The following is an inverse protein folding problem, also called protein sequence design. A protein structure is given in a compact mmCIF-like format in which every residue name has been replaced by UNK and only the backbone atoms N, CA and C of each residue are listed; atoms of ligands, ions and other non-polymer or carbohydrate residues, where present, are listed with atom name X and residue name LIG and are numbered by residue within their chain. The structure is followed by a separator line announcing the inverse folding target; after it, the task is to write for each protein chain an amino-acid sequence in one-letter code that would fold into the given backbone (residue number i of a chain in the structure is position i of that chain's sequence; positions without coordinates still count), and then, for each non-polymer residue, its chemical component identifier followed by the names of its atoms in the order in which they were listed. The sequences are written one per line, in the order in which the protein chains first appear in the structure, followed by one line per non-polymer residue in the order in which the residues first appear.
data_IF_179666629394
#
_entry.id   IF_179666629394
#
_cell.length_a   1.000
_cell.length_b   1.000
_cell.length_c   1.000
_cell.angle_alpha   90.00
_cell.angle_beta   90.00
_cell.angle_gamma   90.00
#
_symmetry.space_group_name_H-M   'P 1'
#
loop_
_entity.id
_entity.type
_entity.pdbx_description
1 polymer ?
#
# COMPACT_ATOMS: atom_id res chain seq x y z
N UNK A 1 26.35 56.31 -12.04
CA UNK A 1 26.07 55.12 -10.86
C UNK A 1 25.52 54.02 -11.21
N UNK A 2 25.91 53.04 -11.82
CA UNK A 2 25.21 51.65 -12.36
C UNK A 2 24.48 51.29 -11.57
N UNK A 3 23.50 50.47 -12.52
CA UNK A 3 22.60 49.99 -12.24
C UNK A 3 22.59 47.99 -11.98
N UNK A 4 21.83 47.56 -10.85
CA UNK A 4 22.06 46.74 -10.21
C UNK A 4 21.08 45.61 -11.34
N UNK A 5 22.14 44.42 -11.12
CA UNK A 5 22.28 42.61 -11.24
C UNK A 5 20.93 42.17 -11.36
N UNK A 6 20.62 41.21 -12.38
CA UNK A 6 19.83 40.65 -12.24
C UNK A 6 19.70 39.34 -11.10
N UNK A 7 18.61 39.24 -10.63
CA UNK A 7 18.19 38.25 -9.57
C UNK A 7 18.00 36.64 -10.90
N UNK A 8 19.01 36.07 -11.12
CA UNK A 8 18.40 34.80 -11.70
C UNK A 8 18.16 34.02 -10.96
N UNK A 9 16.40 34.25 -10.87
CA UNK A 9 15.94 32.83 -10.54
C UNK A 9 16.45 31.41 -11.43
N UNK A 10 16.72 30.81 -10.92
CA UNK A 10 17.09 29.59 -10.72
C UNK A 10 16.25 28.62 -10.91
N UNK A 11 14.94 28.66 -11.78
CA UNK A 11 14.24 27.34 -11.70
C UNK A 11 14.66 25.92 -12.55
N UNK A 12 15.11 25.31 -11.44
CA UNK A 12 15.49 24.08 -11.77
C UNK A 12 14.43 23.32 -12.78
N UNK A 13 15.17 23.09 -13.79
CA UNK A 13 14.02 22.57 -14.84
C UNK A 13 13.74 20.88 -14.50
N UNK A 14 12.36 21.11 -13.46
CA UNK A 14 11.39 19.53 -13.44
C UNK A 14 12.13 18.29 -14.69
N UNK A 15 12.71 17.72 -14.52
CA UNK A 15 13.11 16.31 -15.51
C UNK A 15 11.48 15.86 -15.93
N UNK A 16 11.66 15.30 -17.19
CA UNK A 16 10.47 14.62 -17.87
C UNK A 16 9.93 13.44 -17.05
N UNK A 17 10.99 12.65 -15.94
CA UNK A 17 10.58 11.38 -15.21
C UNK A 17 9.92 12.48 -14.02
N UNK A 18 10.33 13.31 -13.46
CA UNK A 18 9.58 14.01 -12.37
C UNK A 18 8.42 14.55 -12.64
N UNK A 19 7.74 14.86 -14.12
CA UNK A 19 6.85 15.15 -14.20
C UNK A 19 5.59 13.93 -14.36
N UNK A 20 6.63 12.85 -14.73
CA UNK A 20 5.64 11.93 -14.91
C UNK A 20 5.35 11.48 -13.57
N UNK A 21 6.13 11.08 -12.75
CA UNK A 21 5.85 11.09 -11.06
C UNK A 21 4.80 11.95 -10.90
N UNK A 22 4.78 12.77 -10.76
CA UNK A 22 3.72 14.02 -10.32
C UNK A 22 2.53 14.02 -10.83
N UNK A 23 2.65 13.43 -12.06
CA UNK A 23 1.20 13.49 -12.57
C UNK A 23 0.45 12.42 -12.40
N UNK A 24 1.35 11.11 -12.00
CA UNK A 24 1.28 9.63 -11.10
C UNK A 24 0.33 9.69 -9.93
N UNK A 25 1.04 10.87 -8.93
CA UNK A 25 0.76 11.23 -7.63
C UNK A 25 -0.80 11.96 -7.60
N UNK A 26 -0.68 13.15 -8.72
CA UNK A 26 -2.14 13.45 -9.14
C UNK A 26 -3.34 12.72 -9.65
N UNK A 27 -2.76 11.85 -10.00
CA UNK A 27 -4.05 10.58 -10.60
C UNK A 27 -4.81 10.38 -9.55
N UNK A 28 -3.74 9.98 -8.31
CA UNK A 28 -4.31 9.05 -7.10
C UNK A 28 -4.96 9.80 -6.23
N UNK A 29 -4.09 11.13 -6.09
CA UNK A 29 -5.10 11.94 -5.33
C UNK A 29 -6.42 12.09 -6.09
N UNK A 30 -6.52 12.16 -7.36
CA UNK A 30 -7.79 12.38 -8.31
C UNK A 30 -8.89 11.56 -7.88
N UNK A 31 -8.22 10.25 -8.13
CA UNK A 31 -9.35 8.94 -7.37
C UNK A 31 -9.52 8.43 -6.67
N UNK A 32 -8.68 9.39 -5.33
CA UNK A 32 -9.61 9.27 -3.60
C UNK A 32 -10.16 10.31 -3.59
N UNK A 33 -10.45 11.41 -4.82
CA UNK A 33 -11.00 12.92 -4.37
C UNK A 33 -12.85 12.36 -5.18
N UNK A 34 -12.72 11.85 -6.25
CA UNK A 34 -13.26 11.52 -7.46
C UNK A 34 -14.01 10.21 -7.30
N UNK A 35 -13.17 9.13 -7.32
CA UNK A 35 -13.17 7.87 -7.41
C UNK A 35 -12.97 7.23 -8.43
N UNK A 36 -12.99 6.28 -9.03
CA UNK A 36 -12.18 5.66 -10.06
C UNK A 36 -12.57 5.66 -11.38
N UNK A 37 -13.97 6.76 -11.68
CA UNK A 37 -14.08 6.86 -12.70
C UNK A 37 -14.44 8.20 -12.89
N UNK A 38 -12.88 8.84 -12.59
CA UNK A 38 -12.39 10.29 -12.22
C UNK A 38 -11.85 10.64 -14.14
N UNK A 39 -12.35 11.88 -14.24
CA UNK A 39 -11.71 12.25 -15.78
C UNK A 39 -10.87 12.78 -15.87
N UNK A 40 -10.11 13.34 -16.95
CA UNK A 40 -8.95 13.63 -17.31
C UNK A 40 -8.83 15.60 -17.00
N UNK A 41 -9.87 16.00 -16.70
CA UNK A 41 -9.82 17.29 -16.14
C UNK A 41 -9.90 17.46 -15.08
N UNK A 42 -10.51 16.50 -14.01
CA UNK A 42 -10.06 16.57 -12.66
C UNK A 42 -8.71 16.01 -12.36
N UNK A 43 -7.83 15.12 -12.51
CA UNK A 43 -6.49 14.87 -12.87
C UNK A 43 -5.67 16.14 -13.22
N UNK A 44 -5.85 17.09 -14.14
CA UNK A 44 -5.03 17.74 -14.73
C UNK A 44 -5.43 18.96 -13.83
N UNK A 45 -6.16 19.48 -12.78
CA UNK A 45 -7.01 20.24 -11.78
C UNK A 45 -5.83 19.96 -10.80
N UNK A 46 -5.73 18.38 -10.39
CA UNK A 46 -5.12 17.96 -9.42
C UNK A 46 -3.65 18.42 -9.53
N UNK A 47 -2.80 18.02 -10.88
CA UNK A 47 -1.86 18.16 -11.21
C UNK A 47 -1.38 19.70 -11.23
N UNK A 48 -2.21 20.56 -11.29
CA UNK A 48 -1.68 22.35 -11.64
C UNK A 48 -1.91 22.30 -12.87
N UNK A 49 -2.68 21.32 -14.12
CA UNK A 49 -1.96 21.57 -15.58
C UNK A 49 -3.22 21.81 -16.23
N UNK A 50 -3.05 21.65 -17.79
CA UNK A 50 -4.41 21.77 -18.57
C UNK A 50 -4.04 20.43 -19.20
N UNK A 51 -5.55 19.71 -19.38
CA UNK A 51 -5.48 18.18 -20.11
C UNK A 51 -4.36 18.08 -21.04
N UNK A 52 -4.55 18.76 -22.51
CA UNK A 52 -3.22 18.85 -23.35
C UNK A 52 -2.01 18.48 -22.64
N UNK A 53 -1.36 18.99 -21.51
CA UNK A 53 -0.33 18.77 -20.82
C UNK A 53 -0.21 17.61 -20.72
N UNK A 54 -1.13 17.18 -19.38
CA UNK A 54 -1.21 15.62 -19.17
C UNK A 54 -1.21 14.62 -20.23
N UNK A 55 -1.71 14.84 -21.44
CA UNK A 55 -1.97 13.61 -22.89
C UNK A 55 -1.00 14.00 -23.78
N UNK A 56 0.03 15.10 -23.21
CA UNK A 56 1.25 14.70 -23.67
C UNK A 56 2.43 13.77 -22.96
N UNK A 57 2.34 13.65 -21.86
CA UNK A 57 2.66 12.37 -21.37
C UNK A 57 1.76 10.73 -21.49
N UNK A 58 0.93 10.92 -21.11
CA UNK A 58 0.20 9.69 -20.96
C UNK A 58 -1.01 9.92 -22.57
N UNK A 59 -0.98 8.79 -23.13
CA UNK A 59 -1.82 8.69 -24.15
C UNK A 59 -3.61 9.09 -24.11
N UNK A 60 -3.94 8.54 -22.94
CA UNK A 60 -5.43 8.73 -22.71
C UNK A 60 -4.91 8.87 -20.54
N UNK A 61 -6.50 9.26 -20.11
CA UNK A 61 -6.65 8.98 -18.45
C UNK A 61 -6.49 7.78 -17.81
N UNK A 62 -7.36 6.69 -18.68
CA UNK A 62 -6.76 5.27 -18.13
C UNK A 62 -5.66 4.67 -18.35
N UNK A 63 -4.76 4.91 -19.04
CA UNK A 63 -3.50 4.96 -19.21
C UNK A 63 -2.51 5.29 -18.20
N UNK A 64 -2.82 6.46 -17.65
CA UNK A 64 -2.57 7.33 -16.54
C UNK A 64 -3.29 6.69 -15.11
N UNK A 65 -4.07 6.03 -15.46
CA UNK A 65 -4.72 5.53 -13.77
C UNK A 65 -4.00 4.17 -14.01
N UNK A 66 -4.14 3.19 -14.66
CA UNK A 66 -3.51 2.42 -14.49
C UNK A 66 -1.98 2.30 -14.22
N UNK A 67 -0.98 2.76 -14.71
CA UNK A 67 -0.07 3.42 -14.15
C UNK A 67 0.13 4.00 -12.78
N UNK A 68 -0.47 4.99 -12.80
CA UNK A 68 -0.64 5.91 -10.99
C UNK A 68 -1.40 4.61 -9.73
N UNK A 69 -2.04 3.66 -10.49
CA UNK A 69 -2.64 2.44 -9.52
C UNK A 69 -1.37 1.47 -8.98
N UNK A 70 -1.05 1.20 -9.78
CA UNK A 70 0.48 0.11 -10.07
C UNK A 70 1.67 0.81 -9.24
N UNK A 71 1.87 1.86 -9.17
CA UNK A 71 2.73 2.87 -8.97
C UNK A 71 2.65 2.87 -7.32
N UNK A 72 1.35 3.26 -6.69
CA UNK A 72 0.67 3.28 -5.61
C UNK A 72 0.83 2.03 -4.64
N UNK A 73 0.72 0.25 -5.78
CA UNK A 73 0.14 -0.71 -5.01
C UNK A 73 2.06 -1.29 -4.94
N UNK A 74 2.63 -1.00 -5.94
CA UNK A 74 4.70 -1.08 -5.54
C UNK A 74 5.11 -0.46 -4.72
N UNK A 75 4.30 0.74 -3.99
CA UNK A 75 4.97 1.87 -2.90
C UNK A 75 4.45 0.80 -1.65
N UNK A 76 3.21 0.44 -1.83
CA UNK A 76 2.68 -0.30 -0.51
C UNK A 76 3.77 -1.60 -0.21
N UNK A 77 3.55 -1.82 -0.72
CA UNK A 77 4.35 -3.40 -1.30
C UNK A 77 5.62 -2.84 -0.37
N UNK A 78 6.64 -1.80 -1.24
CA UNK A 78 7.99 -1.86 -0.93
C UNK A 78 7.62 -1.37 0.71
N UNK A 79 6.84 -0.83 1.42
CA UNK A 79 6.79 -0.18 2.61
C UNK A 79 6.84 -1.13 3.42
N UNK A 80 6.24 -2.37 3.34
CA UNK A 80 5.88 -3.73 3.94
C UNK A 80 7.26 -4.12 4.07
N UNK A 81 7.92 -4.42 2.79
CA UNK A 81 9.02 -4.91 2.89
C UNK A 81 10.18 -4.22 3.73
N UNK A 82 10.32 -2.95 3.53
CA UNK A 82 11.12 -1.89 4.40
C UNK A 82 10.81 -2.16 6.26
N UNK A 83 9.79 -2.37 6.50
CA UNK A 83 8.97 -2.75 7.64
C UNK A 83 9.91 -3.77 8.27
N UNK A 84 10.16 -4.51 7.45
CA UNK A 84 10.51 -6.09 7.77
C UNK A 84 12.29 -6.25 7.58
N UNK A 85 12.44 -4.94 7.04
CA UNK A 85 14.23 -5.05 6.60
C UNK A 85 15.01 -5.34 8.32
N UNK A 86 15.84 -6.25 7.86
CA UNK A 86 16.91 -6.38 8.92
C UNK A 86 16.53 -7.31 10.31
N UNK A 87 15.27 -7.65 10.22
CA UNK A 87 14.03 -8.75 11.34
C UNK A 87 14.74 -9.88 11.02
N UNK A 88 15.25 -10.76 11.83
CA UNK A 88 15.67 -12.22 11.76
C UNK A 88 14.86 -12.96 12.08
N UNK A 89 14.68 -12.72 12.95
CA UNK A 89 13.28 -13.45 13.84
C UNK A 89 11.78 -13.96 13.21
N UNK A 90 11.35 -14.85 12.74
CA UNK A 90 10.31 -15.14 12.03
C UNK A 90 9.25 -14.62 12.61
N UNK A 91 8.82 -14.64 14.29
CA UNK A 91 8.05 -14.53 14.72
C UNK A 91 7.41 -12.94 14.35
N UNK A 92 8.72 -12.33 15.05
CA UNK A 92 8.92 -10.62 15.21
C UNK A 92 8.57 -9.92 13.95
N UNK A 93 9.15 -10.85 12.60
CA UNK A 93 8.53 -10.79 10.92
C UNK A 93 7.18 -10.31 10.96
N UNK A 94 6.78 -11.48 11.70
CA UNK A 94 5.16 -11.77 11.18
C UNK A 94 4.44 -10.93 11.43
N UNK A 95 4.30 -10.61 12.74
CA UNK A 95 3.55 -9.84 13.70
C UNK A 95 4.26 -8.22 12.35
N UNK A 96 5.27 -7.30 12.84
CA UNK A 96 5.15 -6.65 11.75
C UNK A 96 5.03 -6.64 10.44
N UNK A 97 5.06 -7.53 9.71
CA UNK A 97 4.13 -7.71 8.64
C UNK A 97 2.61 -7.35 8.38
N UNK A 98 1.99 -8.30 9.65
CA UNK A 98 1.04 -7.79 9.93
C UNK A 98 0.48 -5.91 10.18
N UNK A 99 0.98 -5.81 11.23
CA UNK A 99 0.83 -4.20 11.17
C UNK A 99 1.05 -3.38 10.58
N UNK A 100 2.36 -3.86 9.24
CA UNK A 100 2.44 -3.06 8.04
C UNK A 100 1.28 -3.24 6.94
N UNK A 101 0.43 -4.27 7.07
CA UNK A 101 -0.40 -4.94 6.20
C UNK A 101 -2.31 -4.50 6.51
N UNK A 102 -2.27 -3.27 7.53
CA UNK A 102 -3.65 -3.15 8.30
C UNK A 102 -2.94 -1.38 7.92
N UNK A 103 -4.34 -0.75 7.65
CA UNK A 103 -4.27 1.37 7.53
C UNK A 103 -4.41 1.75 9.10
N UNK A 104 -3.21 2.94 8.70
CA UNK A 104 -2.66 3.30 10.43
C UNK A 104 -4.43 4.06 10.85
N UNK A 105 -5.22 4.23 9.81
CA UNK A 105 -6.52 5.25 10.30
C UNK A 105 -7.57 4.94 9.24
N UNK A 106 -8.44 5.30 8.99
CA UNK A 106 -9.67 5.39 8.41
C UNK A 106 -9.56 6.49 6.99
N UNK A 107 -8.41 7.28 7.23
CA UNK A 107 -7.83 8.13 6.30
C UNK A 107 -6.29 7.40 5.48
N UNK A 108 -6.59 6.76 5.60
CA UNK A 108 -4.87 5.95 4.91
C UNK A 108 -5.01 6.12 3.33
N UNK A 109 -4.03 6.77 2.82
CA UNK A 109 -4.51 7.16 1.36
C UNK A 109 -4.17 5.64 0.51
N UNK A 110 -3.19 5.09 0.97
CA UNK A 110 -2.98 3.61 0.53
C UNK A 110 -4.15 2.64 0.15
N UNK A 111 -4.30 2.29 1.40
CA UNK A 111 -5.61 1.22 1.68
C UNK A 111 -7.00 2.08 1.19
N UNK A 112 -7.17 3.40 1.34
CA UNK A 112 -8.27 3.60 0.25
C UNK A 112 -8.34 3.92 -1.40
N UNK A 113 -7.10 4.11 -2.26
CA UNK A 113 -7.03 3.74 -3.29
C UNK A 113 -7.07 2.20 -3.73
N UNK A 114 -6.31 1.41 -2.76
CA UNK A 114 -6.73 -0.15 -3.08
C UNK A 114 -8.37 -0.24 -3.01
N UNK A 115 -8.63 -0.06 -2.33
CA UNK A 115 -10.76 -0.20 -1.91
C UNK A 115 -11.53 0.61 -2.67
N UNK A 116 -10.93 1.76 -3.52
CA UNK A 116 -11.42 2.53 -4.81
C UNK A 116 -11.28 1.64 -5.93
N UNK A 117 -9.75 1.28 -5.94
CA UNK A 117 -9.72 0.19 -7.15
C UNK A 117 -10.17 -1.27 -6.95
N UNK A 118 -10.40 -2.17 -6.01
CA UNK A 118 -11.54 -3.37 -5.42
C UNK A 118 -12.43 -2.79 -6.14
N UNK A 119 -13.55 -1.92 -5.99
CA UNK A 119 -14.75 -1.58 -6.27
C UNK A 119 -14.64 -1.49 -7.75
N UNK A 120 -14.10 -1.04 -8.61
CA UNK A 120 -13.95 -0.58 -9.94
C UNK A 120 -13.62 -1.79 -10.41
N UNK A 121 -12.81 -2.99 -10.03
CA UNK A 121 -11.86 -4.11 -10.77
C UNK A 121 -13.24 -4.67 -11.76
N UNK A 122 -14.53 -4.87 -11.42
CA UNK A 122 -15.52 -5.70 -12.06
C UNK A 122 -15.58 -4.34 -13.67
N UNK A 123 -15.31 -3.50 -13.50
CA UNK A 123 -15.39 -2.79 -14.50
C UNK A 123 -14.40 -2.34 -15.24
N UNK A 124 -12.94 -2.36 -14.84
CA UNK A 124 -12.08 -2.58 -15.03
C UNK A 124 -10.99 -3.59 -14.81
N UNK A 125 -11.10 -4.34 -16.12
CA UNK A 125 -10.35 -5.89 -15.69
C UNK A 125 -8.79 -5.36 -15.18
N UNK A 126 -8.35 -4.90 -15.53
CA UNK A 126 -7.08 -4.53 -15.74
C UNK A 126 -6.68 -4.09 -14.05
N UNK A 127 -7.44 -3.36 -13.42
CA UNK A 127 -7.51 -3.33 -12.03
C UNK A 127 -7.39 -4.50 -11.17
N UNK A 128 -8.25 -5.08 -11.91
CA UNK A 128 -8.35 -7.13 -11.16
C UNK A 128 -6.92 -7.60 -11.64
N UNK A 129 -6.61 -7.24 -12.14
CA UNK A 129 -4.81 -7.84 -12.51
C UNK A 129 -3.95 -7.44 -11.91
N UNK A 130 -4.19 -6.34 -11.46
CA UNK A 130 -3.04 -5.60 -10.58
C UNK A 130 -3.37 -5.70 -8.77
N UNK A 131 -4.59 -6.11 -8.75
CA UNK A 131 -5.27 -6.88 -7.08
C UNK A 131 -4.63 -7.70 -6.87
N UNK A 132 -4.71 -8.81 -8.08
CA UNK A 132 -4.14 -10.26 -8.22
C UNK A 132 -2.49 -10.30 -8.02
N UNK A 133 -2.21 -9.52 -8.65
CA UNK A 133 -0.99 -9.53 -8.37
C UNK A 133 -0.22 -8.98 -7.16
N UNK A 134 -0.88 -8.01 -6.60
CA UNK A 134 -0.47 -7.47 -5.56
C UNK A 134 -0.66 -8.52 -4.55
N UNK A 135 -2.31 -9.42 -4.25
CA UNK A 135 -2.22 -10.03 -3.61
C UNK A 135 -1.44 -11.53 -3.51
N UNK A 136 -0.88 -11.67 -4.39
CA UNK A 136 0.03 -13.18 -4.58
C UNK A 136 1.39 -12.61 -4.37
N UNK A 137 2.38 -11.59 -4.64
CA UNK A 137 3.33 -11.14 -4.14
C UNK A 137 3.04 -11.12 -2.31
N UNK A 138 1.91 -10.25 -1.63
CA UNK A 138 1.46 -10.47 -0.08
C UNK A 138 1.70 -12.08 0.70
N UNK A 139 0.93 -12.45 -0.29
CA UNK A 139 0.61 -14.19 -0.43
C UNK A 139 1.96 -14.74 0.20
N UNK A 140 3.17 -14.83 -0.99
CA UNK A 140 4.52 -15.34 -0.83
C UNK A 140 5.32 -14.17 0.11
N UNK A 141 5.10 -13.19 0.34
CA UNK A 141 5.75 -12.97 1.22
C UNK A 141 5.51 -13.36 2.70
N UNK A 142 4.19 -13.47 3.44
CA UNK A 142 3.82 -14.29 4.60
C UNK A 142 4.40 -15.74 4.47
N UNK A 143 4.29 -16.47 3.31
CA UNK A 143 4.70 -17.74 3.03
C UNK A 143 6.06 -17.85 3.54
N UNK A 144 7.16 -17.22 2.95
CA UNK A 144 8.89 -17.16 3.27
C UNK A 144 8.76 -17.08 4.73
N UNK A 145 7.37 -16.57 5.82
CA UNK A 145 7.52 -16.52 6.88
C UNK A 145 7.75 -17.43 7.68
N UNK A 146 6.17 -17.73 7.15
CA UNK A 146 5.87 -19.18 7.96
C UNK A 146 6.96 -20.37 7.56
N UNK A 147 7.47 -20.32 6.56
CA UNK A 147 8.30 -21.13 6.04
C UNK A 147 9.46 -21.45 7.06
N UNK A 148 10.07 -20.00 7.03
CA UNK A 148 11.09 -19.95 7.55
C UNK A 148 10.90 -20.26 9.40
N UNK A 149 9.85 -19.84 9.97
CA UNK A 149 9.35 -20.00 11.18
C UNK A 149 9.08 -21.27 11.74
N UNK A 150 8.60 -22.16 10.58
CA UNK A 150 8.44 -23.52 10.65
C UNK A 150 9.66 -24.48 10.54
N UNK A 151 10.53 -24.01 9.73
CA UNK A 151 12.22 -24.63 9.67
C UNK A 151 12.86 -24.55 10.75
N UNK A 152 13.07 -23.51 11.60
CA UNK A 152 13.47 -22.78 12.60
C UNK A 152 13.19 -23.61 14.18
N UNK A 153 12.00 -24.30 13.78
CA UNK A 153 10.77 -24.87 15.08
C UNK A 153 10.39 -23.92 15.64
N UNK A 154 10.26 -22.90 15.39
CA UNK A 154 9.23 -21.79 16.47
C UNK A 154 7.44 -22.20 15.91
N UNK A 155 7.47 -22.33 14.53
CA UNK A 155 6.20 -22.85 14.25
C UNK A 155 5.59 -23.76 14.03
N UNK A 156 4.70 -24.22 14.73
CA UNK A 156 3.74 -25.50 14.41
C UNK A 156 2.55 -25.27 13.48
N UNK A 157 2.31 -24.81 12.35
CA UNK A 157 1.65 -24.47 11.14
C UNK A 157 0.24 -25.57 11.49
N UNK A 158 -0.74 -24.98 11.37
CA UNK A 158 -2.03 -25.83 11.28
C UNK A 158 -2.83 -26.07 10.26
N UNK A 159 -1.80 -25.53 9.21
CA UNK A 159 -2.65 -25.74 7.25
C UNK A 159 -1.08 -25.69 7.07
N UNK A 160 -1.03 -25.66 5.50
CA UNK A 160 0.08 -25.63 4.74
C UNK A 160 -0.06 -24.14 4.84
N UNK A 161 1.48 -23.45 4.65
CA UNK A 161 1.70 -22.49 4.78
C UNK A 161 0.87 -21.40 3.77
N UNK A 162 1.13 -21.59 2.54
CA UNK A 162 0.39 -20.65 1.88
C UNK A 162 -0.98 -20.55 1.54
N UNK A 163 -1.81 -21.52 2.60
CA UNK A 163 -3.24 -21.88 2.77
C UNK A 163 -3.02 -20.54 3.81
N UNK A 164 -2.79 -20.64 5.31
CA UNK A 164 -2.28 -19.77 6.27
C UNK A 164 -1.87 -18.31 5.36
N UNK A 165 -1.19 -18.11 4.71
CA UNK A 165 -0.98 -16.71 4.06
C UNK A 165 -1.78 -16.13 3.35
N UNK A 166 -2.49 -16.89 2.28
CA UNK A 166 -3.86 -16.51 1.96
C UNK A 166 -4.54 -15.91 2.72
N UNK A 167 -5.03 -16.70 3.63
CA UNK A 167 -6.09 -16.25 5.04
C UNK A 167 -5.74 -14.68 5.87
N UNK A 168 -4.26 -14.56 5.91
CA UNK A 168 -4.20 -13.89 6.39
C UNK A 168 -4.19 -12.41 5.35
N UNK A 169 -3.74 -12.32 4.70
CA UNK A 169 -4.31 -11.23 3.73
C UNK A 169 -5.94 -11.18 3.36
N UNK A 170 -6.77 -12.07 3.15
CA UNK A 170 -8.34 -12.10 2.82
C UNK A 170 -8.24 -11.04 4.31
N UNK A 171 -7.40 -11.57 5.43
CA UNK A 171 -8.38 -11.07 6.96
C UNK A 171 -7.49 -9.17 6.93
N UNK A 172 -6.50 -8.89 6.33
CA UNK A 172 -5.70 -7.54 6.42
C UNK A 172 -6.94 -6.57 5.21
N UNK A 173 -7.16 -7.45 4.24
CA UNK A 173 -8.33 -6.99 3.05
C UNK A 173 -9.50 -6.91 3.63
N UNK A 174 -9.97 -7.79 4.49
CA UNK A 174 -11.32 -7.34 5.35
C UNK A 174 -11.51 -6.53 6.43
N UNK A 175 -10.01 -6.73 6.92
CA UNK A 175 -10.36 -5.40 8.11
C UNK A 175 -9.94 -3.89 7.42
N UNK A 176 -9.22 -3.80 7.05
CA UNK A 176 -8.49 -2.77 5.84
C UNK A 176 -10.21 -2.10 5.25
N UNK A 177 -10.78 -2.68 4.72
CA UNK A 177 -11.56 -2.29 3.85
C UNK A 177 -12.96 -1.87 5.27
N UNK A 178 -13.34 -2.43 6.22
CA UNK A 178 -14.26 -2.14 7.00
C UNK A 178 -13.66 -0.60 7.68
N UNK A 179 -12.69 -0.58 8.43
CA UNK A 179 -11.70 0.96 8.68
C UNK A 179 -11.97 1.89 8.07
N UNK A 180 -11.79 1.57 6.57
CA UNK A 180 -11.82 2.39 5.90
C UNK A 180 -13.15 3.01 5.56
N UNK A 181 -13.91 1.75 5.76
CA UNK A 181 -15.69 2.54 5.80
C UNK A 181 -16.31 3.04 7.19
N UNK A 182 -15.07 3.32 8.31
CA UNK A 182 -15.57 3.77 9.46
C UNK A 182 -16.27 2.86 10.17
N UNK A 183 -16.20 1.59 10.11
CA UNK A 183 -16.75 0.48 11.19
C UNK A 183 -16.68 1.42 12.39
N UNK A 184 -17.52 1.46 13.71
CA UNK A 184 -17.54 2.02 14.89
C UNK A 184 -16.76 1.00 16.10
N UNK A 185 -16.62 -0.23 15.84
CA UNK A 185 -15.50 -0.83 16.65
C UNK A 185 -13.99 -1.82 15.96
N UNK A 186 -13.76 -1.33 14.92
CA UNK A 186 -12.70 -1.45 14.52
C UNK A 186 -11.35 -0.16 13.77
N UNK A 187 -10.77 -0.22 15.09
CA UNK A 187 -9.64 0.88 14.56
C UNK A 187 -8.54 0.12 14.41
N UNK A 188 -6.99 0.25 14.14
CA UNK A 188 -5.99 0.05 13.68
C UNK A 188 -5.70 -1.03 14.49
N UNK A 189 -5.53 -1.01 16.14
CA UNK A 189 -5.14 -1.94 17.14
C UNK A 189 -5.83 -3.18 17.44
N UNK A 190 -7.20 -3.07 17.16
CA UNK A 190 -8.15 -3.88 17.41
C UNK A 190 -7.78 -4.89 15.48
N UNK A 191 -7.94 -4.20 14.90
CA UNK A 191 -8.07 -4.80 13.96
C UNK A 191 -6.97 -5.48 13.54
N UNK A 192 -5.03 -5.32 13.75
CA UNK A 192 -4.20 -6.07 13.83
C UNK A 192 -4.23 -7.04 14.98
N UNK A 193 -5.26 -7.17 15.90
CA UNK A 193 -5.11 -8.06 17.02
C UNK A 193 -5.99 -9.26 16.60
N UNK A 194 -6.90 -8.93 16.08
CA UNK A 194 -7.72 -10.01 15.35
C UNK A 194 -7.61 -10.91 14.15
N UNK A 195 -5.91 -9.97 13.05
CA UNK A 195 -5.04 -11.12 12.29
C UNK A 195 -4.17 -11.75 13.15
N UNK A 196 -3.98 -11.19 14.01
CA UNK A 196 -2.80 -11.83 15.31
C UNK A 196 -3.75 -13.20 15.86
N UNK A 197 -4.70 -12.96 16.58
CA UNK A 197 -5.46 -14.08 16.92
C UNK A 197 -5.84 -15.22 16.04
N UNK A 198 -5.79 -14.76 14.70
CA UNK A 198 -5.83 -15.94 13.53
C UNK A 198 -4.17 -16.33 13.68
N UNK A 199 -3.72 -15.59 13.13
CA UNK A 199 -2.03 -16.25 13.12
C UNK A 199 -1.22 -16.73 14.40
N UNK A 200 -1.88 -16.55 15.29
CA UNK A 200 -1.36 -17.18 16.58
C UNK A 200 -1.95 -18.26 16.67
N UNK A 201 -3.13 -18.95 16.35
CA UNK A 201 -3.47 -20.21 16.34
C UNK A 201 -2.95 -20.90 15.33
N UNK A 202 -2.95 -20.30 13.97
CA UNK A 202 -2.35 -20.56 12.62
C UNK A 202 -0.98 -21.55 12.71
N UNK A 203 -0.17 -20.55 13.87
CA UNK A 203 1.51 -21.43 13.93
C UNK A 203 1.54 -21.81 14.96
N UNK A 204 0.69 -21.76 16.25
CA UNK A 204 0.88 -22.26 17.45
C UNK A 204 1.53 -21.77 18.17
N UNK A 205 1.90 -20.27 18.24
CA UNK A 205 2.84 -19.10 18.33
C UNK A 205 2.61 -18.09 19.29
N UNK A 206 3.00 -17.41 20.24
CA UNK A 206 2.19 -16.49 20.99
C UNK A 206 2.07 -14.95 20.39
N UNK A 207 3.22 -14.70 19.63
CA UNK A 207 3.42 -13.98 18.46
C UNK A 207 2.80 -12.16 19.41
N UNK A 208 3.75 -12.21 20.24
CA UNK A 208 3.67 -11.34 21.09
C UNK A 208 3.83 -9.82 20.21
N UNK A 209 2.65 -8.26 20.48
CA UNK A 209 3.21 -7.22 20.33
C UNK A 209 4.19 -6.98 20.86
N UNK A 210 4.88 -6.09 20.08
CA UNK A 210 6.20 -5.31 20.64
C UNK A 210 5.89 -3.76 21.11
N UNK A 211 5.80 -3.60 22.10
CA UNK A 211 5.20 -2.05 22.43
C UNK A 211 6.28 -1.16 22.15
N UNK A 212 6.19 0.10 21.15
CA UNK A 212 6.59 1.13 21.00
C UNK A 212 7.99 1.38 21.80
N UNK A 213 7.77 1.71 22.80
CA UNK A 213 9.09 1.87 23.45
C UNK A 213 10.27 1.02 23.93
N UNK A 214 10.02 -0.04 23.51
CA UNK A 214 10.91 -0.96 23.34
C UNK A 214 12.00 -0.95 22.29
N UNK A 215 11.71 -0.42 20.78
CA UNK A 215 11.98 -0.51 19.91
C UNK A 215 13.15 0.98 19.51
N UNK A 216 13.54 1.79 20.87
CA UNK A 216 14.41 2.84 21.24
C UNK A 216 15.46 2.22 21.52
N UNK A 217 15.74 0.98 22.77
CA UNK A 217 16.65 0.64 23.32
C UNK A 217 17.89 -0.32 22.77
N UNK A 218 18.09 -0.36 21.36
CA UNK A 218 19.38 -1.37 20.79
C UNK A 218 19.81 -0.06 19.33
#
# INVERSE_FOLDING_TARGET
VTPNQDEEVTGVAVSRSERRANLLHAAQRAVMKHGADVQLKQVAAEAGLTSGAVLYHFPDVQSLLVEANRAGMERFYDERLRAIEGIAEPDRRLVVTIESGLPVDSDDPAVKLLCELGGAAGRYPTYGVLLTALFDRQVAMYQVILESGAAQGQFTLSSPSLTIARNIVALEDAYGYRMIARHPSLDADSSVELVLDYARVATAHPLPRISPNESNRQ
#
